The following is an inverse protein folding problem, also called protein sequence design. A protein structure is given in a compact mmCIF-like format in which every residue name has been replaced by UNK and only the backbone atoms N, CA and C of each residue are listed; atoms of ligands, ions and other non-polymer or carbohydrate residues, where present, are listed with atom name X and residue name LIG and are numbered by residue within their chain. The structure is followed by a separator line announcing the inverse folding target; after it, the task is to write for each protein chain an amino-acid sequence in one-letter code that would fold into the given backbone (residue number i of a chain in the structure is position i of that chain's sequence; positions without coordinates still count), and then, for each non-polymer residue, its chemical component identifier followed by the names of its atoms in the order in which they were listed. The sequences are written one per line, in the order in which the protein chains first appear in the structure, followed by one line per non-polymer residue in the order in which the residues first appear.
data_IF_769323307731
#
_entry.id   IF_769323307731
#
_cell.length_a   1.000
_cell.length_b   1.000
_cell.length_c   1.000
_cell.angle_alpha   90.00
_cell.angle_beta   90.00
_cell.angle_gamma   90.00
#
_symmetry.space_group_name_H-M   'P 1'
#
loop_
_entity.id
_entity.type
_entity.pdbx_description
1 polymer ?
#
# COMPACT_ATOMS: atom_id res chain seq x y z
N UNK A 1 -6.02 7.78 9.39
CA UNK A 1 -5.98 6.78 8.72
C UNK A 1 -6.76 6.58 8.34
N UNK A 2 -6.60 6.06 6.58
CA UNK A 2 -7.88 5.56 6.05
C UNK A 2 -8.12 3.99 6.67
N UNK A 3 -9.60 3.48 6.79
CA UNK A 3 -9.92 2.68 7.43
C UNK A 3 -9.16 1.03 6.75
N UNK A 4 -9.63 1.16 5.09
CA UNK A 4 -9.15 0.21 4.54
C UNK A 4 -7.51 0.10 4.50
N UNK A 5 -6.75 0.40 4.92
CA UNK A 5 -5.26 0.71 5.18
C UNK A 5 -5.02 0.03 6.20
N UNK A 6 -6.02 -0.07 7.45
CA UNK A 6 -5.51 -0.69 8.75
C UNK A 6 -6.07 -2.18 8.23
N UNK A 7 -7.44 -2.53 7.49
CA UNK A 7 -7.97 -3.49 7.37
C UNK A 7 -6.73 -4.26 6.02
N UNK A 8 -6.57 -3.69 5.47
CA UNK A 8 -5.52 -4.86 4.37
C UNK A 8 -3.96 -5.33 5.35
N UNK A 9 -3.81 -4.42 6.42
CA UNK A 9 -2.09 -4.53 7.32
C UNK A 9 -2.62 -5.85 8.22
N UNK A 10 -4.04 -5.42 8.52
CA UNK A 10 -4.70 -6.76 9.44
C UNK A 10 -5.14 -8.14 8.96
N UNK A 11 -5.85 -8.07 8.03
CA UNK A 11 -6.00 -9.19 7.24
C UNK A 11 -5.12 -9.78 6.11
N UNK A 12 -4.50 -9.30 5.66
CA UNK A 12 -3.56 -9.65 4.81
C UNK A 12 -1.86 -9.62 5.05
N UNK A 13 -1.36 -8.45 5.90
CA UNK A 13 -0.16 -8.53 6.08
C UNK A 13 -0.17 -8.82 7.35
N UNK A 14 -1.07 -9.47 8.48
CA UNK A 14 -1.07 -10.15 9.38
C UNK A 14 -0.62 -9.43 10.44
N UNK A 15 -0.90 -8.10 10.39
CA UNK A 15 -0.61 -6.84 12.22
C UNK A 15 -0.56 -7.48 13.21
N UNK A 16 -1.80 -8.27 13.42
CA UNK A 16 -2.08 -8.65 14.70
C UNK A 16 -1.41 -10.05 15.22
N UNK A 17 -0.20 -10.33 14.44
CA UNK A 17 0.90 -11.22 14.83
C UNK A 17 2.16 -11.05 14.46
N UNK A 18 2.75 -9.49 13.85
CA UNK A 18 3.67 -9.10 13.48
C UNK A 18 4.79 -8.84 14.91
N UNK A 19 5.83 -9.76 14.72
CA UNK A 19 7.13 -9.50 15.62
C UNK A 19 7.77 -7.84 15.35
N UNK A 20 7.66 -7.84 13.99
CA UNK A 20 8.26 -6.96 13.53
C UNK A 20 8.01 -5.69 12.95
N UNK A 21 7.07 -5.10 13.15
CA UNK A 21 6.12 -4.11 13.09
C UNK A 21 6.58 -3.15 12.10
N UNK A 22 7.95 -2.67 12.00
CA UNK A 22 8.47 -1.61 10.98
C UNK A 22 8.59 -2.52 9.65
N UNK A 23 9.01 -3.66 9.88
CA UNK A 23 9.43 -4.46 8.34
C UNK A 23 8.33 -4.60 7.47
N UNK A 24 7.29 -5.24 8.24
CA UNK A 24 5.49 -4.85 7.79
C UNK A 24 5.40 -4.18 7.02
N UNK A 25 5.36 -2.96 8.02
CA UNK A 25 5.22 -1.08 7.31
C UNK A 25 6.28 -1.23 6.29
N UNK A 26 7.36 -1.13 5.96
CA UNK A 26 7.65 -0.81 4.65
C UNK A 26 7.73 -2.59 3.58
N UNK A 27 6.97 -3.41 3.86
CA UNK A 27 6.55 -4.44 3.28
C UNK A 27 5.56 -4.04 2.04
N UNK A 28 4.21 -3.44 3.15
CA UNK A 28 3.25 -3.05 3.16
C UNK A 28 3.44 -1.54 2.16
N UNK A 29 4.20 -0.70 2.00
CA UNK A 29 4.99 0.42 1.78
C UNK A 29 4.85 0.17 0.12
N UNK A 30 5.86 -1.28 -0.04
CA UNK A 30 6.25 -1.62 -1.26
C UNK A 30 5.40 -2.16 -2.02
N UNK A 31 4.36 -2.81 -1.42
CA UNK A 31 3.30 -3.74 -2.23
C UNK A 31 2.32 -2.38 -2.58
N UNK A 32 1.84 -1.39 -2.08
CA UNK A 32 0.84 -0.57 -1.96
C UNK A 32 1.42 0.12 -3.28
N UNK A 33 3.12 1.09 -3.10
CA UNK A 33 3.41 1.08 -3.84
C UNK A 33 3.57 0.57 -6.00
N UNK A 34 3.67 -0.69 -5.89
CA UNK A 34 4.35 -1.20 -6.49
C UNK A 34 3.40 -2.36 -7.02
N UNK A 35 2.81 -3.03 -6.54
CA UNK A 35 2.02 -4.62 -6.88
C UNK A 35 0.66 -4.50 -6.26
N UNK A 36 -0.04 -3.40 -5.76
CA UNK A 36 -0.97 -3.24 -5.66
C UNK A 36 -1.79 -3.13 -6.94
N UNK A 37 -2.70 -4.16 -7.59
CA UNK A 37 -3.19 -4.40 -8.80
C UNK A 37 -4.50 -2.78 -8.64
N UNK A 38 -4.35 -2.22 -10.23
CA UNK A 38 -4.95 -1.05 -9.91
C UNK A 38 -6.40 -1.01 -10.81
N UNK A 39 -7.00 -1.27 -10.20
CA UNK A 39 -8.63 -1.72 -9.66
C UNK A 39 -9.37 -0.19 -10.04
N UNK A 40 -8.88 0.71 -9.27
CA UNK A 40 -9.10 2.28 -9.53
C UNK A 40 -8.52 3.70 -10.41
N UNK A 41 -7.23 3.19 -11.19
CA UNK A 41 -7.01 3.93 -11.82
C UNK A 41 -6.46 3.45 -13.15
N UNK A 42 -6.89 2.45 -14.23
CA UNK A 42 -6.60 2.32 -15.02
C UNK A 42 -5.53 2.07 -15.51
N UNK A 43 -4.52 1.02 -14.41
CA UNK A 43 -3.19 0.69 -14.70
C UNK A 43 -2.16 1.46 -14.42
N UNK A 44 -2.01 2.53 -13.32
CA UNK A 44 -0.95 3.66 -12.58
C UNK A 44 -0.89 3.10 -11.60
N UNK A 45 0.49 3.22 -11.32
CA UNK A 45 0.57 3.33 -9.82
C UNK A 45 0.38 4.67 -8.99
N UNK A 46 0.22 5.27 -7.86
CA UNK A 46 0.34 6.49 -6.94
C UNK A 46 1.28 7.14 -7.39
N UNK A 47 2.39 6.16 -7.71
CA UNK A 47 3.67 7.69 -7.58
C UNK A 47 3.42 7.92 -8.87
N UNK A 48 3.27 7.28 -10.12
CA UNK A 48 2.91 7.62 -11.20
C UNK A 48 1.75 8.68 -11.68
N UNK A 49 0.85 8.48 -10.86
CA UNK A 49 -0.39 9.77 -10.84
C UNK A 49 0.58 10.44 -10.38
N UNK A 50 1.00 11.10 -9.03
CA UNK A 50 1.57 12.06 -9.03
C UNK A 50 2.98 12.96 -9.78
N UNK A 51 3.32 12.02 -10.54
CA UNK A 51 4.61 12.31 -11.60
C UNK A 51 4.01 13.23 -12.54
N UNK A 52 2.57 12.69 -12.89
CA UNK A 52 1.69 13.50 -14.20
C UNK A 52 1.06 14.85 -14.15
N UNK A 53 0.93 15.37 -12.64
CA UNK A 53 0.28 16.59 -12.51
C UNK A 53 1.50 17.88 -12.33
N UNK A 54 2.95 17.41 -12.36
CA UNK A 54 3.63 18.44 -12.61
C UNK A 54 3.94 19.38 -11.58
N UNK A 55 4.76 18.85 -10.57
CA UNK A 55 5.65 19.36 -10.10
C UNK A 55 7.11 19.64 -10.20
#
# INVERSE_FOLDING_TARGET
MNGWIKEELFLDFGLATAKDVPKLLDEYVHYYNYERPAAALGYKSPVQYKTKLGF
#
